data_IF_920190609991
#
_entry.id   IF_920190609991
#
_cell.length_a   1.000
_cell.length_b   1.000
_cell.length_c   1.000
_cell.angle_alpha   90.00
_cell.angle_beta   90.00
_cell.angle_gamma   90.00
#
_symmetry.space_group_name_H-M   'P 1'
#
loop_
_entity.id
_entity.type
_entity.pdbx_description
1 polymer ?
#
# COMPACT_ATOMS: atom_id res chain seq x y z
N UNK A 1 -5.03 21.63 -24.01
CA UNK A 1 -5.10 20.23 -24.19
C UNK A 1 -3.90 19.94 -25.14
N UNK A 2 -4.27 20.62 -25.92
CA UNK A 2 -3.22 20.23 -27.11
C UNK A 2 -1.49 20.54 -26.66
N UNK A 3 -1.16 21.41 -25.90
CA UNK A 3 -0.42 21.33 -24.99
C UNK A 3 0.48 20.30 -25.22
N UNK A 4 0.10 19.34 -24.30
CA UNK A 4 0.83 18.19 -23.94
C UNK A 4 1.48 17.50 -24.68
N UNK A 5 0.69 17.43 -25.78
CA UNK A 5 0.59 16.56 -26.98
C UNK A 5 1.58 17.19 -27.96
N UNK A 6 1.94 18.61 -28.16
CA UNK A 6 1.98 18.98 -28.80
C UNK A 6 4.18 19.55 -28.31
N UNK A 7 4.16 19.51 -26.89
CA UNK A 7 5.48 19.12 -26.52
C UNK A 7 5.64 18.13 -26.61
N UNK A 8 4.92 16.73 -26.59
CA UNK A 8 5.76 15.50 -26.65
C UNK A 8 6.68 15.74 -27.82
N UNK A 9 5.47 16.19 -28.93
CA UNK A 9 5.88 15.99 -30.08
C UNK A 9 6.93 16.99 -30.78
N UNK A 10 6.93 17.91 -30.36
CA UNK A 10 7.60 19.46 -31.09
C UNK A 10 8.98 19.67 -30.00
N UNK A 11 9.06 18.74 -29.07
CA UNK A 11 10.13 19.16 -28.15
C UNK A 11 10.96 18.16 -27.70
N UNK A 12 12.28 17.82 -28.26
CA UNK A 12 13.05 16.81 -29.13
C UNK A 12 13.83 16.22 -27.29
N UNK A 13 13.82 17.45 -26.65
CA UNK A 13 14.33 17.44 -25.07
C UNK A 13 13.61 18.05 -24.23
N UNK A 14 12.63 17.44 -24.04
CA UNK A 14 11.47 17.62 -22.96
C UNK A 14 10.93 16.05 -22.58
N UNK A 15 11.15 15.91 -21.34
CA UNK A 15 10.55 14.39 -21.15
C UNK A 15 9.31 15.15 -19.99
N UNK A 16 8.21 14.51 -19.83
CA UNK A 16 6.72 14.65 -19.14
C UNK A 16 6.32 13.29 -18.18
N UNK A 17 6.54 13.45 -16.94
CA UNK A 17 6.59 12.71 -16.09
C UNK A 17 5.20 12.79 -15.09
N UNK A 18 3.92 11.91 -15.42
CA UNK A 18 2.89 11.81 -14.74
C UNK A 18 2.34 11.01 -13.59
N UNK A 19 2.29 11.31 -12.52
CA UNK A 19 2.06 10.49 -11.31
C UNK A 19 0.96 10.61 -10.66
N UNK A 20 0.35 9.06 -10.28
CA UNK A 20 -1.31 9.25 -9.71
C UNK A 20 -1.73 7.96 -9.68
N UNK A 21 -2.82 7.76 -9.03
CA UNK A 21 -3.15 6.35 -8.19
C UNK A 21 -3.83 6.08 -9.04
N UNK A 22 -4.85 6.70 -9.82
CA UNK A 22 -5.72 6.27 -10.73
C UNK A 22 -4.90 6.13 -12.52
N UNK A 23 -5.13 5.14 -13.10
CA UNK A 23 -4.90 4.85 -13.89
C UNK A 23 -5.51 5.40 -15.03
N UNK A 24 -4.72 5.73 -16.63
CA UNK A 24 -5.28 6.21 -17.51
C UNK A 24 -6.48 5.79 -18.28
N UNK A 25 -6.88 4.58 -17.54
CA UNK A 25 -8.17 3.87 -18.40
C UNK A 25 -9.17 4.03 -17.16
N UNK A 26 -9.12 4.46 -16.40
CA UNK A 26 -9.98 5.21 -15.50
C UNK A 26 -9.86 7.07 -15.97
N UNK A 27 -9.86 7.26 -16.77
CA UNK A 27 -10.09 8.80 -17.17
C UNK A 27 -10.40 8.68 -18.79
N UNK A 28 -11.39 9.49 -18.42
CA UNK A 28 -12.24 9.96 -19.53
C UNK A 28 -12.03 9.89 -21.18
N UNK A 29 -12.69 9.17 -22.09
CA UNK A 29 -11.74 9.20 -23.12
C UNK A 29 -11.10 9.90 -24.56
N UNK A 30 -11.12 11.59 -23.66
CA UNK A 30 -10.45 12.24 -23.88
C UNK A 30 -8.62 11.98 -23.58
N UNK A 31 -8.44 11.50 -23.00
CA UNK A 31 -7.08 11.17 -22.92
C UNK A 31 -6.62 10.35 -23.00
N UNK A 32 -7.16 9.37 -23.30
CA UNK A 32 -6.34 8.26 -23.97
C UNK A 32 -5.64 8.33 -26.14
N UNK A 33 -6.01 9.09 -26.60
CA UNK A 33 -6.18 10.15 -27.62
C UNK A 33 -5.00 10.94 -27.98
N UNK A 34 -4.98 11.58 -26.23
CA UNK A 34 -3.55 12.09 -25.89
C UNK A 34 -2.43 11.43 -25.74
N UNK A 35 -2.37 10.48 -25.18
CA UNK A 35 -1.48 10.04 -24.69
C UNK A 35 -1.16 8.51 -25.26
N UNK A 36 -0.97 8.16 -26.21
CA UNK A 36 -1.51 7.10 -27.12
C UNK A 36 0.59 6.59 -26.95
N UNK A 37 1.14 7.30 -26.82
CA UNK A 37 2.74 6.59 -26.63
C UNK A 37 3.25 6.89 -25.28
N UNK A 38 2.85 7.35 -24.32
CA UNK A 38 2.64 7.07 -22.98
C UNK A 38 3.48 5.50 -22.25
N UNK A 39 4.29 5.79 -21.43
CA UNK A 39 4.63 4.42 -21.03
C UNK A 39 4.11 4.51 -19.91
N UNK A 40 3.00 3.52 -19.34
CA UNK A 40 3.17 3.54 -17.78
C UNK A 40 4.02 2.37 -17.06
N UNK A 41 4.45 3.07 -15.89
CA UNK A 41 5.20 2.13 -14.96
C UNK A 41 4.87 2.12 -13.48
N UNK A 42 4.32 1.20 -13.60
CA UNK A 42 3.49 0.52 -12.42
C UNK A 42 4.45 0.30 -11.06
N UNK A 43 4.36 1.37 -9.91
CA UNK A 43 4.76 1.27 -8.37
C UNK A 43 3.98 -0.20 -7.77
N UNK A 44 4.20 -0.86 -7.28
CA UNK A 44 3.92 -1.89 -6.73
C UNK A 44 4.40 -2.44 -4.91
N UNK A 45 3.74 -2.81 -4.41
CA UNK A 45 4.33 -3.34 -2.92
C UNK A 45 6.02 -3.39 -2.91
N UNK A 46 7.08 -3.43 -1.85
CA UNK A 46 7.84 -4.52 -1.81
C UNK A 46 7.77 -6.06 -1.53
N UNK A 47 8.80 -6.45 -2.18
CA UNK A 47 8.93 -7.66 -2.22
C UNK A 47 9.52 -7.88 -0.56
N UNK A 48 9.50 -9.37 -0.20
CA UNK A 48 9.46 -9.16 1.18
C UNK A 48 11.32 -9.03 1.65
N UNK A 49 12.54 -9.53 0.80
CA UNK A 49 13.55 -9.12 1.37
C UNK A 49 14.12 -7.23 1.27
N UNK A 50 13.30 -6.73 0.41
CA UNK A 50 13.31 -5.33 0.19
C UNK A 50 12.69 -4.35 1.17
N UNK A 51 11.56 -5.21 1.69
CA UNK A 51 10.55 -4.99 3.07
C UNK A 51 11.45 -5.22 4.09
N UNK A 52 12.31 -6.49 4.69
CA UNK A 52 13.26 -6.54 5.61
C UNK A 52 14.40 -5.47 6.13
N UNK A 53 14.74 -5.62 4.88
CA UNK A 53 15.70 -4.57 4.71
C UNK A 53 15.45 -3.08 4.97
N UNK A 54 14.68 -2.46 4.48
CA UNK A 54 14.10 -1.28 4.84
C UNK A 54 13.51 -1.10 6.65
N UNK A 55 12.92 -2.34 6.69
CA UNK A 55 12.48 -2.30 8.23
C UNK A 55 14.13 -2.56 9.53
N UNK A 56 14.51 -3.41 8.79
CA UNK A 56 16.07 -3.37 9.92
C UNK A 56 17.06 -2.55 9.56
N UNK A 57 16.86 -2.09 8.49
CA UNK A 57 18.75 -1.34 8.15
C UNK A 57 18.32 -0.29 6.89
N UNK A 58 16.83 1.02 7.22
CA UNK A 58 16.82 1.92 6.72
C UNK A 58 17.97 2.67 6.41
N UNK A 59 18.65 3.14 6.82
CA UNK A 59 19.79 3.93 6.74
C UNK A 59 21.22 2.84 6.89
N UNK A 60 22.68 3.35 6.49
CA UNK A 60 23.60 2.50 6.86
C UNK A 60 24.01 2.49 8.45
N UNK A 61 23.63 3.77 9.04
CA UNK A 61 24.07 3.53 10.48
C UNK A 61 23.00 2.98 11.37
N UNK A 62 21.95 3.04 10.75
CA UNK A 62 21.33 1.73 11.87
C UNK A 62 21.61 0.69 12.43
N UNK A 63 20.83 0.86 13.65
CA UNK A 63 21.63 -0.66 14.17
C UNK A 63 20.94 -1.34 14.18
N UNK A 64 21.76 -2.64 13.15
CA UNK A 64 21.34 -4.03 12.89
C UNK A 64 20.37 -4.97 13.38
N UNK A 65 19.98 -5.14 15.37
CA UNK A 65 19.58 -5.34 15.84
C UNK A 65 18.78 -4.71 16.64
N UNK A 66 18.02 -3.26 16.48
CA UNK A 66 17.47 -2.68 16.92
C UNK A 66 15.72 -3.18 16.39
N UNK A 67 15.61 -3.77 15.24
CA UNK A 67 14.48 -4.75 15.10
C UNK A 67 14.64 -6.02 14.74
N UNK A 68 14.42 -7.25 15.28
CA UNK A 68 14.30 -8.30 14.66
C UNK A 68 13.65 -8.47 13.76
N UNK A 69 14.13 -9.89 12.92
CA UNK A 69 13.43 -10.65 11.43
C UNK A 69 12.19 -11.03 12.05
N UNK A 70 11.61 -11.42 13.38
CA UNK A 70 10.61 -11.72 13.55
C UNK A 70 9.52 -11.13 13.40
N UNK A 71 10.30 -9.95 14.11
CA UNK A 71 9.01 -8.57 14.14
C UNK A 71 8.96 -8.11 12.58
N UNK A 72 10.11 -7.85 11.69
CA UNK A 72 9.99 -7.13 10.56
C UNK A 72 9.04 -8.06 9.52
N UNK A 73 9.49 -9.58 9.76
CA UNK A 73 8.48 -10.84 9.24
C UNK A 73 6.93 -10.21 9.51
N UNK A 74 6.62 -9.96 10.57
CA UNK A 74 5.25 -9.79 11.20
C UNK A 74 4.66 -8.52 10.59
N UNK A 75 5.43 -7.44 10.17
CA UNK A 75 5.15 -6.28 10.19
C UNK A 75 4.87 -6.53 8.35
N UNK A 76 5.77 -7.32 7.52
CA UNK A 76 6.08 -7.72 6.26
C UNK A 76 4.31 -7.96 6.04
N UNK A 77 3.95 -8.93 6.88
CA UNK A 77 2.56 -10.30 6.73
C UNK A 77 1.90 -8.95 6.67
N UNK A 78 1.68 -8.51 7.66
CA UNK A 78 0.18 -7.21 8.14
C UNK A 78 0.55 -6.18 6.67
N UNK A 79 1.25 -5.78 6.36
CA UNK A 79 1.39 -4.51 5.55
C UNK A 79 1.24 -5.19 3.87
N UNK A 80 1.30 -6.51 3.49
CA UNK A 80 1.87 -7.00 2.35
C UNK A 80 2.73 -6.49 1.78
N UNK A 81 4.08 -5.56 2.34
CA UNK A 81 5.06 -4.89 1.57
C UNK A 81 4.43 -3.62 1.11
N UNK A 82 3.26 -3.22 1.62
CA UNK A 82 3.13 -1.58 1.02
C UNK A 82 3.85 -0.35 1.93
N UNK A 83 4.54 0.20 0.76
CA UNK A 83 5.87 1.01 1.71
C UNK A 83 5.37 2.35 2.39
N UNK A 84 3.88 3.02 2.18
CA UNK A 84 3.73 3.77 3.67
C UNK A 84 3.15 3.07 4.58
N UNK A 85 2.48 1.81 4.50
CA UNK A 85 2.38 0.93 6.06
C UNK A 85 3.81 0.71 6.64
N UNK A 86 4.70 -0.26 5.43
CA UNK A 86 5.91 -0.56 6.21
C UNK A 86 6.52 0.78 6.90
N UNK A 87 6.45 2.08 6.45
CA UNK A 87 7.01 3.29 7.26
C UNK A 87 6.14 3.55 7.98
N UNK A 88 4.96 3.19 8.20
CA UNK A 88 4.16 3.88 9.30
C UNK A 88 4.40 3.07 10.75
N UNK A 89 4.77 1.38 10.51
CA UNK A 89 4.83 0.64 11.10
C UNK A 89 6.02 1.17 11.63
N UNK A 90 7.14 1.04 11.01
CA UNK A 90 8.59 1.68 11.55
C UNK A 90 9.13 2.38 11.95
N UNK A 91 8.43 3.88 12.07
CA UNK A 91 7.91 5.16 12.64
C UNK A 91 7.40 5.21 13.71
N UNK A 92 6.27 4.44 13.46
CA UNK A 92 5.62 3.74 15.48
C UNK A 92 6.02 3.38 16.61
N UNK A 93 7.00 2.09 16.00
CA UNK A 93 7.71 1.60 16.56
C UNK A 93 9.14 1.73 17.32
N UNK A 94 9.68 3.03 16.24
CA UNK A 94 10.58 3.77 17.02
C UNK A 94 10.70 5.22 17.80
N UNK A 95 9.38 5.68 17.64
CA UNK A 95 8.74 5.94 18.46
C UNK A 95 8.18 5.71 19.53
N UNK A 96 7.83 4.59 19.45
CA UNK A 96 7.53 3.62 20.86
C UNK A 96 9.26 3.41 21.48
N UNK A 97 9.97 3.17 21.31
CA UNK A 97 11.25 2.87 21.65
C UNK A 97 12.04 4.12 22.22
N UNK A 98 11.28 5.30 21.52
CA UNK A 98 12.11 6.52 21.88
C UNK A 98 11.19 7.17 22.92
N UNK A 99 10.32 6.81 23.75
CA UNK A 99 9.16 7.08 24.36
C UNK A 99 9.99 7.11 25.55
N UNK A 100 9.76 8.52 26.32
CA UNK A 100 9.98 8.99 27.47
C UNK A 100 10.23 8.35 29.05
N UNK A 101 11.22 8.06 29.15
CA UNK A 101 11.25 6.96 30.32
C UNK A 101 11.51 5.65 30.37
N UNK A 102 11.45 4.79 28.97
CA UNK A 102 12.05 4.07 28.27
C UNK A 102 13.68 3.73 27.79
N UNK A 103 13.37 4.67 26.42
CA UNK A 103 14.91 4.82 25.62
C UNK A 103 15.40 3.32 25.30
N UNK A 104 14.58 2.62 24.71
CA UNK A 104 15.02 1.29 24.45
C UNK A 104 15.66 1.42 23.25
N UNK A 105 16.70 0.57 22.66
CA UNK A 105 17.49 0.35 22.22
C UNK A 105 16.81 -0.75 20.88
N UNK A 106 16.14 -1.94 21.54
CA UNK A 106 15.92 -3.00 20.75
C UNK A 106 14.30 -3.16 21.00
N UNK A 107 13.41 -3.62 19.59
CA UNK A 107 12.55 -3.74 19.86
C UNK A 107 12.29 -5.10 20.10
N UNK A 108 11.41 -5.43 20.82
CA UNK A 108 10.78 -7.00 20.54
C UNK A 108 9.18 -7.43 20.35
N UNK A 109 9.06 -8.58 20.15
CA UNK A 109 7.36 -8.77 19.58
C UNK A 109 6.77 -8.42 20.58
N UNK A 110 6.79 -8.03 21.83
CA UNK A 110 5.70 -7.81 22.63
C UNK A 110 5.50 -6.33 22.55
N UNK A 111 6.11 -5.30 21.45
CA UNK A 111 6.08 -4.62 21.11
C UNK A 111 5.11 -4.39 19.71
N UNK A 112 4.76 -5.31 19.57
CA UNK A 112 3.83 -5.76 18.27
C UNK A 112 2.37 -5.42 17.97
N UNK A 113 1.69 -5.70 19.32
CA UNK A 113 0.35 -4.94 19.51
C UNK A 113 0.12 -3.82 19.65
N UNK A 114 1.38 -2.80 20.76
CA UNK A 114 0.75 -1.87 20.67
C UNK A 114 1.40 -0.93 19.84
N UNK A 115 1.73 -1.56 18.67
CA UNK A 115 2.34 -0.89 17.25
C UNK A 115 1.11 -0.73 16.76
N UNK A 116 0.51 -2.00 16.70
CA UNK A 116 -0.67 -2.47 15.53
C UNK A 116 -1.71 -1.34 15.84
N UNK A 117 -1.99 -1.59 17.23
CA UNK A 117 -3.13 -0.15 17.53
C UNK A 117 -3.05 1.23 16.89
N UNK A 118 -1.81 1.43 17.30
CA UNK A 118 -1.26 3.12 17.10
C UNK A 118 -1.18 3.22 15.98
N UNK A 119 -1.32 2.17 14.87
CA UNK A 119 -1.04 2.49 13.34
C UNK A 119 -2.50 2.06 12.53
N UNK A 120 -3.34 1.30 13.39
CA UNK A 120 -4.60 1.48 13.19
C UNK A 120 -5.72 2.81 13.04
N UNK A 121 -4.84 3.21 14.49
CA UNK A 121 -5.68 4.75 14.62
C UNK A 121 -5.07 5.80 13.59
N UNK A 122 -3.37 5.81 13.71
CA UNK A 122 -2.84 6.88 12.72
C UNK A 122 -2.91 6.87 11.04
N UNK A 123 -3.11 5.21 10.92
CA UNK A 123 -3.27 5.01 9.54
C UNK A 123 -5.24 5.49 9.21
N UNK A 124 -6.19 5.26 9.99
CA UNK A 124 -7.63 5.73 9.72
C UNK A 124 -7.77 6.17 8.47
N UNK A 125 -7.30 7.64 8.25
CA UNK A 125 -7.66 8.08 7.15
C UNK A 125 -7.17 7.74 5.83
N UNK A 126 -6.04 6.81 5.80
CA UNK A 126 -5.77 6.77 4.38
C UNK A 126 -6.30 4.95 4.60
N UNK A 127 -6.57 4.24 5.09
CA UNK A 127 -7.93 2.91 5.00
C UNK A 127 -9.30 3.77 4.65
N UNK A 128 -9.94 4.63 5.16
CA UNK A 128 -11.26 5.51 5.15
C UNK A 128 -11.04 5.72 3.45
N UNK A 129 -10.05 6.52 2.96
CA UNK A 129 -9.47 6.35 1.42
C UNK A 129 -9.66 5.43 0.58
N UNK A 130 -9.62 4.50 0.84
CA UNK A 130 -9.13 3.16 0.18
C UNK A 130 -10.98 2.34 0.32
N UNK A 131 -11.51 2.44 1.30
CA UNK A 131 -12.71 1.79 1.36
C UNK A 131 -13.79 2.50 0.50
N UNK A 132 -13.58 3.74 0.91
CA UNK A 132 -14.72 5.13 0.65
C UNK A 132 -14.54 5.10 -0.64
N UNK A 133 -13.28 5.28 -1.49
CA UNK A 133 -13.05 5.14 -2.80
C UNK A 133 -13.37 4.62 -3.77
N UNK A 134 -13.58 3.49 -3.57
CA UNK A 134 -13.78 1.90 -3.85
C UNK A 134 -14.98 1.49 -4.42
N UNK A 135 -15.51 2.00 -5.66
CA UNK A 135 -17.05 0.82 -6.48
C UNK A 135 -17.30 0.12 -5.32
N UNK A 136 -18.90 0.45 -5.33
CA UNK A 136 -19.23 -0.98 -4.90
C UNK A 136 -19.19 -1.60 -4.70
N UNK A 137 -18.99 -2.55 -6.18
CA UNK A 137 -19.16 -4.29 -6.25
C UNK A 137 -17.54 -4.43 -5.58
N UNK A 138 -16.15 -3.39 -5.68
CA UNK A 138 -14.85 -4.35 -5.05
C UNK A 138 -15.12 -3.59 -3.68
N UNK A 139 -16.22 -2.57 -2.92
CA UNK A 139 -16.06 -2.65 -1.84
C UNK A 139 -16.96 -3.91 -1.10
N UNK A 140 -17.45 -4.48 -1.99
CA UNK A 140 -17.94 -5.23 -1.07
C UNK A 140 -17.65 -6.66 -1.15
N UNK A 141 -16.44 -6.77 -1.71
CA UNK A 141 -15.32 -7.29 -2.04
C UNK A 141 -14.15 -7.79 -0.87
N UNK A 142 -13.78 -6.18 -0.62
CA UNK A 142 -13.05 -5.76 0.71
C UNK A 142 -13.65 -6.02 2.01
N UNK A 143 -14.63 -6.23 2.06
CA UNK A 143 -16.10 -6.49 2.89
C UNK A 143 -15.67 -8.14 3.28
N UNK A 144 -16.12 -8.99 2.43
CA UNK A 144 -15.84 -10.15 2.61
C UNK A 144 -14.69 -10.65 2.89
N UNK A 145 -13.81 -10.16 2.16
CA UNK A 145 -12.15 -10.59 2.47
C UNK A 145 -11.70 -10.25 3.65
N UNK A 146 -12.08 -9.30 4.06
CA UNK A 146 -11.77 -8.61 5.71
C UNK A 146 -12.58 -9.24 6.68
N UNK A 147 -13.67 -10.02 6.48
CA UNK A 147 -14.14 -11.13 7.17
C UNK A 147 -13.37 -12.89 7.54
N UNK A 148 -12.58 -12.71 6.38
CA UNK A 148 -11.92 -14.55 6.24
C UNK A 148 -12.50 -14.79 4.77
N UNK A 149 -13.52 -14.36 4.29
CA UNK A 149 -13.32 -14.82 3.06
C UNK A 149 -12.80 -15.20 1.97
N UNK A 150 -12.90 -16.04 1.04
CA UNK A 150 -12.34 -15.86 -0.19
C UNK A 150 -12.69 -15.69 -1.28
N UNK A 151 -12.10 -14.94 -2.23
CA UNK A 151 -13.10 -14.63 -3.67
C UNK A 151 -12.13 -15.67 -4.90
N UNK A 152 -12.69 -16.39 -5.62
CA UNK A 152 -12.15 -16.59 -6.73
C UNK A 152 -12.17 -15.69 -7.92
N UNK A 153 -11.00 -15.36 -8.29
CA UNK A 153 -10.74 -14.18 -9.27
C UNK A 153 -11.81 -14.73 -10.74
N UNK A 154 -11.85 -15.51 -10.98
CA UNK A 154 -12.56 -15.69 -11.98
C UNK A 154 -14.49 -15.55 -12.02
N UNK A 155 -14.82 -15.25 -10.75
CA UNK A 155 -15.93 -14.97 -10.37
C UNK A 155 -16.29 -13.25 -10.28
N UNK A 156 -15.22 -12.45 -10.31
CA UNK A 156 -15.13 -10.79 -9.90
C UNK A 156 -15.56 -10.56 -11.32
N UNK A 157 -16.03 -9.47 -11.60
CA UNK A 157 -16.15 -8.85 -13.08
C UNK A 157 -15.23 -8.07 -13.37
N UNK A 158 -14.61 -8.75 -14.67
CA UNK A 158 -12.90 -7.85 -15.42
C UNK A 158 -12.65 -6.57 -14.80
N UNK A 159 -13.87 -5.63 -14.87
CA UNK A 159 -13.56 -4.27 -14.44
C UNK A 159 -13.29 -4.13 -12.84
N UNK A 160 -14.02 -4.66 -12.15
CA UNK A 160 -13.68 -5.02 -10.85
C UNK A 160 -12.15 -5.57 -10.16
N UNK A 161 -12.30 -6.57 -10.88
CA UNK A 161 -10.60 -7.41 -10.70
C UNK A 161 -9.43 -5.98 -11.45
N UNK A 162 -9.90 -5.93 -12.10
CA UNK A 162 -9.43 -4.29 -12.88
C UNK A 162 -8.45 -3.90 -11.92
N UNK A 163 -9.48 -3.06 -10.96
CA UNK A 163 -8.92 -2.47 -10.58
C UNK A 163 -8.94 -2.27 -8.56
N UNK A 164 -9.25 -3.29 -8.24
CA UNK A 164 -8.29 -3.97 -7.34
C UNK A 164 -7.34 -4.49 -7.24
N UNK A 165 -7.07 -5.12 -8.70
CA UNK A 165 -5.31 -5.49 -8.77
C UNK A 165 -4.76 -4.65 -9.09
N UNK A 166 -5.06 -3.13 -9.73
CA UNK A 166 -3.86 -2.18 -10.17
C UNK A 166 -3.52 -1.59 -8.84
N UNK A 167 -4.26 -1.07 -7.49
CA UNK A 167 -4.03 -0.92 -6.41
C UNK A 167 -3.62 -1.76 -5.84
N UNK A 168 -3.28 -2.95 -5.82
CA UNK A 168 -2.66 -3.85 -4.89
C UNK A 168 -3.06 -4.49 -3.76
N UNK A 169 -4.58 -4.76 -4.26
CA UNK A 169 -5.35 -4.74 -2.91
C UNK A 169 -5.89 -5.92 -2.88
N UNK A 170 -5.66 -7.13 -4.12
CA UNK A 170 -5.74 -8.77 -4.16
C UNK A 170 -4.52 -9.25 -4.40
N UNK A 171 -4.16 -10.17 -4.19
CA UNK A 171 -3.35 -11.43 -5.10
C UNK A 171 -3.64 -12.05 -6.05
N UNK A 172 -2.93 -12.41 -6.63
CA UNK A 172 -3.65 -13.65 -7.64
C UNK A 172 -3.95 -14.58 -7.37
N UNK A 173 -3.93 -15.12 -6.23
CA UNK A 173 -4.94 -15.92 -5.49
C UNK A 173 -6.03 -15.57 -4.86
N UNK A 174 -6.76 -14.62 -4.78
CA UNK A 174 -7.92 -13.48 -4.44
C UNK A 174 -7.80 -13.65 -3.33
N UNK A 175 -6.60 -12.89 -2.43
CA UNK A 175 -6.67 -13.05 -1.00
C UNK A 175 -6.33 -11.46 -1.05
N UNK A 176 -6.93 -10.78 0.18
CA UNK A 176 -6.24 -9.36 0.22
C UNK A 176 -4.63 -9.43 0.97
N UNK A 177 -4.20 -8.59 0.11
CA UNK A 177 -2.46 -8.14 0.27
C UNK A 177 -2.53 -7.21 1.32
N UNK A 178 -2.94 -6.79 2.30
CA UNK A 178 -3.31 -6.06 3.33
C UNK A 178 -3.68 -6.21 4.71
N UNK A 179 -3.52 -7.38 5.45
CA UNK A 179 -4.07 -8.13 5.98
C UNK A 179 -4.40 -6.58 7.69
N UNK A 180 -3.62 -5.90 7.50
CA UNK A 180 -3.95 -4.65 8.60
C UNK A 180 -5.30 -4.06 8.22
N UNK A 181 -5.52 -3.39 6.49
CA UNK A 181 -6.91 -2.92 6.01
C UNK A 181 -8.00 -3.94 6.54
N UNK A 182 -8.17 -4.92 6.38
CA UNK A 182 -8.91 -5.94 7.06
C UNK A 182 -9.14 -5.67 8.11
N UNK A 183 -8.37 -5.71 9.04
CA UNK A 183 -8.56 -5.68 10.38
C UNK A 183 -9.34 -4.28 11.18
N UNK A 184 -8.68 -3.09 9.78
CA UNK A 184 -9.52 -1.57 10.39
C UNK A 184 -11.04 -1.90 9.75
N UNK A 185 -10.72 -2.37 8.56
CA UNK A 185 -12.40 -2.47 7.92
C UNK A 185 -13.41 -2.99 9.31
N UNK A 186 -12.85 -4.29 9.52
CA UNK A 186 -13.81 -5.29 10.95
C UNK A 186 -14.25 -3.83 12.12
N UNK A 187 -13.31 -3.48 12.09
CA UNK A 187 -12.95 -2.48 13.74
C UNK A 187 -13.82 -1.02 13.54
N UNK A 188 -13.79 -0.43 12.58
CA UNK A 188 -13.79 1.00 12.22
C UNK A 188 -15.10 1.48 11.30
N UNK A 189 -15.02 0.76 10.23
CA UNK A 189 -15.75 0.87 9.24
C UNK A 189 -17.67 0.62 9.04
N UNK A 190 -17.49 -1.26 9.76
CA UNK A 190 -18.66 -1.33 10.01
C UNK A 190 -20.03 -0.26 10.94
#
# INVERSE_FOLDING_TARGET
MGLFRATIQHRRNVRLLISGVAPFDEWNDIWSDYFISVQEIRIGHFDRDTSIELLTRPTPDFPRDAISLELAEKIFERTGGLPHLLQLYGSVLINLLNNEGKKRKHASMSDFDAVEETVLEKGGNYFNYIVKNAPQAAREILMGLSRGGQVQLRDIKPKTRRWLAHRCLITDDGQLTIPVLARWIREEWE
#
